data_IF_338946472321
#
_entry.id   IF_338946472321
#
_cell.length_a   1.000
_cell.length_b   1.000
_cell.length_c   1.000
_cell.angle_alpha   90.00
_cell.angle_beta   90.00
_cell.angle_gamma   90.00
#
_symmetry.space_group_name_H-M   'P 1'
#
loop_
_entity.id
_entity.type
_entity.pdbx_description
1 polymer ?
#
# COMPACT_ATOMS: atom_id res chain seq x y z
N UNK A 1 5.67 28.71 28.06
CA UNK A 1 4.17 27.52 27.18
C UNK A 1 4.15 27.19 25.71
N UNK A 2 4.95 26.57 24.81
CA UNK A 2 4.95 26.98 23.81
C UNK A 2 3.45 26.79 22.92
N UNK A 3 3.10 27.29 21.77
CA UNK A 3 1.73 26.87 21.52
C UNK A 3 2.07 25.74 20.44
N UNK A 4 1.11 24.71 20.80
CA UNK A 4 0.46 23.48 19.91
C UNK A 4 0.35 24.08 18.45
N UNK A 5 1.51 23.90 17.81
CA UNK A 5 1.50 24.34 15.97
C UNK A 5 -0.10 23.31 15.27
N UNK A 6 -1.07 23.75 14.55
CA UNK A 6 -2.04 23.05 14.04
C UNK A 6 -1.33 22.34 13.11
N UNK A 7 -1.92 21.13 12.89
CA UNK A 7 -1.46 20.38 11.96
C UNK A 7 -2.17 20.55 10.17
N UNK A 8 -1.19 20.95 9.36
CA UNK A 8 -1.92 21.11 8.02
C UNK A 8 -1.82 19.67 7.05
N UNK A 9 -2.92 19.16 6.70
CA UNK A 9 -3.18 17.88 6.12
C UNK A 9 -3.22 18.37 4.54
N UNK A 10 -1.32 17.63 4.16
CA UNK A 10 -1.40 17.74 2.66
C UNK A 10 -1.96 16.73 2.09
N UNK A 11 -2.53 16.45 0.63
CA UNK A 11 -3.03 15.38 -0.09
C UNK A 11 -1.87 14.95 -1.14
N UNK A 12 -1.77 13.92 -1.71
CA UNK A 12 -0.60 12.99 -2.45
C UNK A 12 -0.02 14.59 -3.19
N UNK A 13 -1.55 14.69 -4.02
CA UNK A 13 -1.02 15.44 -5.08
C UNK A 13 -0.42 17.14 -4.78
N UNK A 14 -0.68 17.16 -3.60
CA UNK A 14 -0.55 19.03 -3.52
C UNK A 14 1.22 18.28 -3.00
N UNK A 15 1.61 17.33 -2.74
CA UNK A 15 2.77 16.94 -2.05
C UNK A 15 3.50 16.91 -3.27
N UNK A 16 3.46 16.35 -4.18
CA UNK A 16 3.51 16.21 -6.01
C UNK A 16 4.09 17.53 -5.99
N UNK A 17 2.83 18.52 -6.25
CA UNK A 17 3.36 19.85 -6.89
C UNK A 17 4.14 20.83 -6.46
N UNK A 18 4.29 20.20 -4.43
CA UNK A 18 5.59 20.71 -4.18
C UNK A 18 6.83 20.35 -3.97
N UNK A 19 7.20 18.80 -4.49
CA UNK A 19 8.47 18.51 -4.96
C UNK A 19 9.07 18.94 -6.27
N UNK A 20 7.65 19.23 -7.12
CA UNK A 20 8.12 19.80 -8.82
C UNK A 20 8.73 21.06 -8.53
N UNK A 21 7.71 22.14 -7.64
CA UNK A 21 8.25 23.29 -7.87
C UNK A 21 9.85 23.08 -6.52
N UNK A 22 9.62 22.46 -5.85
CA UNK A 22 11.03 22.71 -5.25
C UNK A 22 12.35 22.24 -6.60
N UNK A 23 12.25 21.43 -7.74
CA UNK A 23 13.00 20.59 -8.37
C UNK A 23 12.95 21.74 -9.85
N UNK A 24 11.77 22.47 -9.78
CA UNK A 24 11.92 22.97 -11.30
C UNK A 24 12.69 24.72 -10.72
N UNK A 25 11.73 25.20 -9.68
CA UNK A 25 12.16 26.78 -9.75
C UNK A 25 13.72 27.35 -9.39
N UNK A 26 14.32 26.34 -8.18
CA UNK A 26 15.48 27.03 -7.91
C UNK A 26 15.73 27.81 -6.77
N UNK A 27 14.15 27.93 -6.89
CA UNK A 27 13.95 28.71 -5.42
C UNK A 27 14.48 28.50 -3.92
N UNK A 28 14.92 29.43 -3.04
CA UNK A 28 15.12 28.80 -1.75
C UNK A 28 13.69 27.92 -0.80
N UNK A 29 14.53 27.06 -0.28
CA UNK A 29 13.50 26.24 0.55
C UNK A 29 12.56 26.75 1.52
N UNK A 30 12.94 28.07 1.97
CA UNK A 30 12.14 28.57 2.93
C UNK A 30 11.01 29.68 2.48
N UNK A 31 11.30 29.97 1.38
CA UNK A 31 10.06 31.25 0.42
C UNK A 31 9.03 29.47 -0.17
N UNK A 32 9.32 28.82 -0.45
CA UNK A 32 8.58 27.75 -1.21
C UNK A 32 7.88 26.94 0.21
N UNK A 33 7.82 27.01 1.27
CA UNK A 33 7.55 26.61 2.29
C UNK A 33 6.52 27.69 2.87
N UNK A 34 7.22 29.14 2.84
CA UNK A 34 5.98 30.07 3.17
C UNK A 34 4.48 30.25 1.81
N UNK A 35 5.38 29.84 0.67
CA UNK A 35 3.96 29.82 -0.48
C UNK A 35 2.43 28.96 -0.20
N UNK A 36 3.56 27.59 0.30
CA UNK A 36 2.33 26.13 0.26
C UNK A 36 1.61 26.67 1.55
N UNK A 37 2.40 27.51 2.35
CA UNK A 37 1.84 27.92 4.13
C UNK A 37 2.48 26.47 5.23
N UNK A 38 3.52 25.69 4.44
CA UNK A 38 4.10 24.50 5.78
C UNK A 38 4.96 25.20 6.07
N UNK A 39 5.24 24.53 7.52
CA UNK A 39 6.74 24.62 8.24
C UNK A 39 7.28 23.97 7.72
N UNK A 40 9.09 24.90 7.53
CA UNK A 40 9.67 24.38 6.67
C UNK A 40 10.23 22.78 7.42
N UNK A 41 10.24 22.22 8.52
CA UNK A 41 10.54 20.49 8.94
C UNK A 41 9.33 20.10 8.14
N UNK A 42 8.26 20.12 8.11
CA UNK A 42 7.39 19.43 7.03
C UNK A 42 7.89 19.27 5.42
N UNK A 43 8.34 20.62 4.51
CA UNK A 43 8.72 20.41 3.14
C UNK A 43 9.92 19.54 3.68
N UNK A 44 10.59 19.48 4.66
CA UNK A 44 12.02 18.34 4.59
C UNK A 44 11.91 16.87 4.62
N UNK A 45 10.21 16.94 5.70
CA UNK A 45 10.32 15.52 5.83
C UNK A 45 9.47 14.89 4.29
N UNK A 46 8.79 15.86 3.32
CA UNK A 46 7.86 15.33 1.85
C UNK A 46 9.39 15.19 0.86
N UNK A 47 10.72 16.42 1.54
CA UNK A 47 11.59 15.80 0.49
C UNK A 47 12.41 14.53 0.61
N UNK A 48 12.39 13.38 2.02
CA UNK A 48 12.52 13.14 2.79
C UNK A 48 12.11 11.82 1.82
N UNK A 49 10.69 11.80 1.72
CA UNK A 49 9.58 10.77 1.32
C UNK A 49 9.41 11.14 0.12
N UNK A 50 10.49 11.68 -0.79
CA UNK A 50 10.01 12.26 -2.51
C UNK A 50 9.79 11.02 -3.31
N UNK A 51 10.71 10.00 -3.67
CA UNK A 51 10.32 8.93 -4.33
C UNK A 51 8.93 7.60 -4.11
N UNK A 52 8.88 7.57 -2.38
CA UNK A 52 7.50 6.71 -2.15
C UNK A 52 6.40 8.10 -2.62
N UNK A 53 6.86 9.33 -2.59
CA UNK A 53 5.25 10.05 -2.75
C UNK A 53 4.83 10.49 -4.00
N UNK A 54 5.72 9.90 -5.22
CA UNK A 54 6.07 9.80 -6.38
C UNK A 54 5.16 8.48 -7.31
N UNK A 55 5.97 7.61 -6.31
CA UNK A 55 5.36 5.99 -6.69
C UNK A 55 4.05 6.01 -6.81
N UNK A 56 3.42 6.35 -4.74
CA UNK A 56 2.65 6.40 -4.66
C UNK A 56 1.37 7.47 -5.49
N UNK A 57 1.72 8.41 -5.99
CA UNK A 57 0.68 8.74 -6.94
C UNK A 57 0.80 8.61 -8.67
N UNK A 58 1.82 7.75 -9.14
CA UNK A 58 1.65 6.87 -10.00
C UNK A 58 1.39 5.62 -10.08
N UNK A 59 1.27 5.02 -9.13
CA UNK A 59 0.10 3.50 -8.94
C UNK A 59 -1.26 3.91 -8.82
N UNK A 60 -1.48 5.20 -8.61
CA UNK A 60 -2.90 5.70 -7.80
C UNK A 60 -3.45 6.81 -8.91
N UNK A 61 -3.28 6.39 -10.25
CA UNK A 61 -4.83 7.27 -10.79
C UNK A 61 -5.91 7.02 -10.73
N UNK A 62 -6.42 7.69 -9.22
CA UNK A 62 -7.88 7.71 -9.46
C UNK A 62 -7.69 8.48 -7.87
N UNK A 63 -8.64 8.97 -7.53
CA UNK A 63 -9.38 9.82 -6.40
C UNK A 63 -9.37 9.50 -4.75
N UNK A 64 -8.81 8.37 -4.65
CA UNK A 64 -8.80 6.94 -3.24
C UNK A 64 -7.92 7.97 -2.29
N UNK A 65 -8.39 8.49 -1.01
CA UNK A 65 -7.79 8.97 0.14
C UNK A 65 -6.77 8.04 0.92
N UNK A 66 -6.82 6.61 0.50
CA UNK A 66 -6.02 5.61 1.03
C UNK A 66 -5.57 4.54 0.31
N UNK A 67 -4.58 3.89 -0.18
CA UNK A 67 -4.20 2.85 -0.85
C UNK A 67 -4.64 1.82 -0.04
N UNK A 68 -5.35 0.92 -1.31
CA UNK A 68 -6.02 -0.37 -0.85
C UNK A 68 -4.53 -1.40 -1.11
N UNK A 69 -3.75 -1.60 -0.28
CA UNK A 69 -3.04 -2.89 -0.69
C UNK A 69 -3.73 -4.00 -1.10
N UNK A 70 -3.54 -4.72 -2.33
CA UNK A 70 -3.87 -6.11 -2.44
C UNK A 70 -2.65 -6.89 -2.42
N UNK A 71 -3.10 -7.82 -0.93
CA UNK A 71 -1.78 -8.36 -1.12
C UNK A 71 -1.62 -9.71 -1.46
N UNK A 72 -2.61 -9.90 -1.99
CA UNK A 72 -2.32 -11.35 -2.99
C UNK A 72 -3.20 -10.81 -4.56
N UNK A 73 -2.90 -10.39 -5.59
CA UNK A 73 -2.93 -10.31 -6.53
C UNK A 73 -3.77 -11.05 -7.27
N UNK A 74 -3.03 -12.77 -7.41
CA UNK A 74 -3.19 -13.79 -8.16
C UNK A 74 -4.72 -14.34 -7.53
N UNK A 75 -4.80 -14.04 -6.02
CA UNK A 75 -5.84 -15.08 -5.52
C UNK A 75 -7.03 -13.97 -5.75
N UNK A 76 -7.04 -12.56 -5.73
CA UNK A 76 -8.23 -11.85 -6.29
C UNK A 76 -8.49 -12.20 -7.44
N UNK A 77 -7.94 -12.53 -8.45
CA UNK A 77 -7.97 -12.75 -9.97
C UNK A 77 -9.03 -13.95 -9.88
N UNK A 78 -8.19 -15.39 -9.49
CA UNK A 78 -8.51 -16.21 -9.43
C UNK A 78 -10.34 -16.42 -8.93
N UNK A 79 -10.03 -15.81 -7.85
CA UNK A 79 -11.36 -15.76 -6.97
C UNK A 79 -12.65 -15.00 -8.14
N UNK A 80 -12.67 -13.82 -8.70
CA UNK A 80 -13.61 -13.38 -9.38
C UNK A 80 -13.68 -13.96 -10.72
N UNK A 81 -12.40 -14.63 -11.49
CA UNK A 81 -12.45 -15.38 -12.31
C UNK A 81 -13.66 -16.79 -12.00
N UNK A 82 -13.84 -17.28 -11.12
CA UNK A 82 -14.58 -18.65 -10.36
C UNK A 82 -15.87 -18.06 -10.16
N UNK A 83 -16.06 -17.11 -10.05
CA UNK A 83 -17.18 -16.23 -9.59
C UNK A 83 -18.04 -15.91 -10.67
N UNK A 84 -16.94 -15.68 -11.98
CA UNK A 84 -17.82 -15.57 -12.69
C UNK A 84 -18.75 -16.52 -13.30
N UNK A 85 -17.17 -17.41 -13.46
CA UNK A 85 -18.11 -18.72 -13.95
C UNK A 85 -18.75 -19.71 -13.60
N UNK A 86 -19.18 -19.30 -12.16
CA UNK A 86 -20.61 -19.79 -11.24
C UNK A 86 -21.48 -18.88 -11.61
N UNK A 87 -21.30 -17.85 -12.58
CA UNK A 87 -22.96 -16.57 -12.30
C UNK A 87 -22.93 -15.83 -11.38
N UNK A 88 -21.82 -15.57 -10.66
CA UNK A 88 -21.99 -14.39 -9.72
C UNK A 88 -20.87 -13.15 -10.43
N UNK A 89 -21.44 -13.01 -10.90
CA UNK A 89 -20.86 -11.51 -11.80
C UNK A 89 -20.70 -10.29 -10.78
N UNK A 90 -21.41 -9.97 -9.89
CA UNK A 90 -21.12 -9.06 -9.32
C UNK A 90 -20.24 -9.00 -7.93
N UNK A 91 -19.57 -10.18 -7.54
CA UNK A 91 -18.45 -10.91 -6.87
C UNK A 91 -17.18 -10.26 -6.89
N UNK A 92 -17.02 -9.17 -6.11
CA UNK A 92 -15.92 -8.91 -5.88
C UNK A 92 -14.74 -9.32 -4.45
N UNK A 93 -13.84 -10.00 -5.28
CA UNK A 93 -12.59 -10.67 -4.46
C UNK A 93 -11.76 -9.39 -3.78
N UNK A 94 -12.26 -8.87 -2.40
CA UNK A 94 -11.55 -7.64 -2.15
C UNK A 94 -10.84 -8.02 -0.38
N UNK A 95 -9.33 -7.70 -0.41
CA UNK A 95 -9.06 -7.50 0.82
C UNK A 95 -9.87 -7.97 1.90
N UNK A 96 -10.99 -7.37 2.18
CA UNK A 96 -11.49 -7.67 3.35
C UNK A 96 -12.48 -9.01 3.53
N UNK A 97 -12.79 -9.55 2.30
CA UNK A 97 -13.50 -10.52 2.04
C UNK A 97 -12.16 -12.26 1.84
N UNK A 98 -10.79 -11.46 1.72
CA UNK A 98 -9.68 -12.63 1.54
C UNK A 98 -9.50 -13.11 2.72
N UNK A 99 -9.11 -11.70 3.43
CA UNK A 99 -8.82 -11.47 5.11
C UNK A 99 -10.10 -12.18 5.42
N UNK A 100 -11.35 -12.09 5.65
CA UNK A 100 -12.49 -12.77 6.51
C UNK A 100 -12.75 -14.16 5.89
N UNK A 101 -12.42 -14.35 4.52
CA UNK A 101 -12.09 -15.96 3.88
C UNK A 101 -11.26 -16.74 4.50
N UNK A 102 -9.79 -16.28 4.62
CA UNK A 102 -9.16 -16.87 5.18
C UNK A 102 -9.04 -17.70 6.91
N UNK A 103 -9.58 -16.51 7.50
CA UNK A 103 -10.38 -16.62 8.74
C UNK A 103 -11.58 -18.32 8.91
N UNK A 104 -12.06 -17.93 8.01
CA UNK A 104 -13.36 -18.68 8.20
C UNK A 104 -13.07 -19.77 7.79
N UNK A 105 -12.59 -20.22 6.50
CA UNK A 105 -11.38 -21.47 6.15
C UNK A 105 -10.38 -21.97 6.80
N UNK A 106 -9.93 -21.22 7.83
CA UNK A 106 -8.98 -21.70 8.46
C UNK A 106 -7.83 -21.64 8.13
N UNK A 107 -7.42 -20.81 7.16
CA UNK A 107 -6.42 -20.73 5.78
C UNK A 107 -4.89 -19.71 6.66
N UNK A 108 -4.27 -20.53 7.04
CA UNK A 108 -3.31 -19.85 7.58
C UNK A 108 -1.93 -20.32 7.19
N UNK A 109 -1.32 -19.15 6.99
CA UNK A 109 0.27 -19.75 6.62
C UNK A 109 0.88 -20.10 7.74
N UNK A 110 1.06 -21.66 7.84
CA UNK A 110 2.10 -21.81 8.80
C UNK A 110 3.34 -22.06 8.35
N UNK A 111 4.36 -21.61 8.96
CA UNK A 111 5.92 -21.41 8.22
C UNK A 111 6.02 -23.22 9.14
N UNK A 112 6.41 -24.06 8.12
CA UNK A 112 6.62 -25.21 8.31
C UNK A 112 8.77 -25.13 9.01
N UNK A 113 8.12 -25.65 10.26
CA UNK A 113 9.48 -25.75 11.09
C UNK A 113 10.12 -27.36 11.54
N UNK A 114 10.57 -27.73 10.36
CA UNK A 114 11.11 -29.12 10.91
C UNK A 114 9.99 -30.34 10.34
N UNK A 115 9.73 -31.73 9.68
CA UNK A 115 10.89 -32.46 9.85
C UNK A 115 10.79 -32.96 8.61
N UNK A 116 12.02 -33.16 7.84
CA UNK A 116 12.20 -33.63 6.69
C UNK A 116 12.83 -35.28 6.87
N UNK A 117 13.09 -36.12 7.78
CA UNK A 117 14.09 -37.13 8.68
C UNK A 117 13.50 -38.40 9.02
N UNK A 118 11.78 -38.41 9.16
CA UNK A 118 10.75 -39.70 9.63
C UNK A 118 9.65 -40.18 8.30
N UNK A 119 10.91 -40.40 7.15
CA UNK A 119 10.00 -41.47 6.53
C UNK A 119 11.35 -42.54 6.13
N UNK A 120 10.72 -43.60 6.56
CA UNK A 120 11.48 -45.03 6.80
C UNK A 120 11.08 -45.01 5.29
N UNK A 121 12.03 -45.34 4.32
CA UNK A 121 12.30 -45.47 2.96
C UNK A 121 11.53 -47.24 2.74
N UNK A 122 11.49 -47.84 4.01
CA UNK A 122 11.37 -49.43 3.56
C UNK A 122 10.18 -49.63 3.17
N UNK A 123 9.07 -49.08 2.80
CA UNK A 123 7.56 -49.52 2.82
C UNK A 123 7.21 -48.77 1.44
N UNK A 124 8.07 -49.06 0.43
CA UNK A 124 7.66 -49.02 -0.78
C UNK A 124 8.30 -50.52 -1.39
N UNK A 125 7.72 -51.82 -1.48
CA UNK A 125 8.10 -52.98 -2.24
C UNK A 125 6.29 -53.11 -3.03
N UNK A 126 6.33 -52.67 -3.97
CA UNK A 126 5.17 -53.65 -4.67
C UNK A 126 5.55 -53.06 -6.47
#
# INVERSE_FOLDING_TARGET
>A
MSLKRKLVTLTIAEKVNIIREVTKSGKKKNEIAKQFNIPPSTLSTILKNKDDILQKYETNKGCMKRMKICEYPDIEEKAEFFATKLGHKQFKASQGWLSNWKIRNNVFFRKICGENASVDQSICSD
#
